data_IF_406150366921
#
_entry.id   IF_406150366921
#
_cell.length_a   1.000
_cell.length_b   1.000
_cell.length_c   1.000
_cell.angle_alpha   90.00
_cell.angle_beta   90.00
_cell.angle_gamma   90.00
#
_symmetry.space_group_name_H-M   'P 1'
#
loop_
_entity.id
_entity.type
_entity.pdbx_description
1 polymer ?
#
# COMPACT_ATOMS: atom_id res chain seq x y z
N UNK A 1 2.15 10.91 -3.65
CA UNK A 1 1.18 10.17 -2.99
C UNK A 1 0.09 9.79 -3.27
N UNK A 2 -0.75 8.68 -3.59
CA UNK A 2 -1.76 7.82 -4.42
C UNK A 2 -2.98 8.96 -3.74
N UNK A 3 -4.37 8.83 -4.36
CA UNK A 3 -5.49 9.04 -3.73
C UNK A 3 -5.78 8.20 -3.02
N UNK A 4 -6.39 8.76 -1.52
CA UNK A 4 -6.71 7.29 -0.54
C UNK A 4 -8.20 7.60 -0.34
N UNK A 5 -8.69 6.25 -0.82
CA UNK A 5 -10.25 6.10 -1.11
C UNK A 5 -10.83 5.12 0.72
N UNK A 6 -10.16 4.38 0.80
CA UNK A 6 -10.07 4.00 2.70
C UNK A 6 -9.20 3.37 3.45
N UNK A 7 -9.28 3.78 4.88
CA UNK A 7 -8.63 3.75 5.71
C UNK A 7 -8.87 2.52 6.76
N UNK A 8 -8.14 1.57 7.22
CA UNK A 8 -8.59 0.43 8.58
C UNK A 8 -7.87 0.81 9.65
N UNK A 9 -7.86 1.53 10.68
CA UNK A 9 -7.32 1.72 12.04
C UNK A 9 -7.21 0.62 12.73
N UNK A 10 -5.72 -0.01 13.00
CA UNK A 10 -5.67 -1.31 13.64
C UNK A 10 -4.81 -0.84 14.97
N UNK A 11 -4.63 0.10 15.17
CA UNK A 11 -4.25 0.84 16.88
C UNK A 11 -2.93 1.32 16.30
N UNK A 12 -1.75 0.45 16.17
CA UNK A 12 -0.19 0.95 15.95
C UNK A 12 -0.26 0.32 14.39
N UNK A 13 -1.28 0.05 13.97
CA UNK A 13 -1.40 -0.12 12.67
C UNK A 13 -2.51 0.19 11.82
N UNK A 14 -2.02 0.44 10.37
CA UNK A 14 -3.11 0.91 9.71
C UNK A 14 -3.08 0.37 8.16
N UNK A 15 -4.26 0.13 7.66
CA UNK A 15 -4.35 -0.25 5.88
C UNK A 15 -5.04 0.57 5.04
N UNK A 16 -4.39 1.52 4.59
CA UNK A 16 -4.07 2.02 3.64
C UNK A 16 -4.97 1.80 2.21
N UNK A 17 -5.87 1.64 1.50
CA UNK A 17 -6.44 1.15 0.47
C UNK A 17 -7.11 2.04 -0.84
N UNK A 18 -6.40 2.37 -1.77
CA UNK A 18 -6.79 3.02 -2.72
C UNK A 18 -7.61 2.03 -4.20
N UNK A 19 -8.83 2.12 -5.20
CA UNK A 19 -8.97 1.81 -6.24
C UNK A 19 -8.67 2.09 -7.13
N UNK A 20 -8.68 2.08 -7.96
CA UNK A 20 -9.26 2.68 -9.89
C UNK A 20 -10.27 1.48 -10.38
N UNK A 21 -11.37 1.84 -10.84
CA UNK A 21 -12.34 1.10 -11.63
C UNK A 21 -12.50 1.48 -13.16
N UNK A 22 -12.56 1.01 -13.90
CA UNK A 22 -13.07 1.42 -15.36
C UNK A 22 -13.92 0.22 -15.72
N UNK A 23 -15.83 0.99 -16.56
CA UNK A 23 -16.40 0.20 -16.73
C UNK A 23 -17.24 -0.40 -15.83
N UNK A 24 -16.97 -0.71 -14.33
CA UNK A 24 -16.92 -1.80 -13.07
C UNK A 24 -16.07 -2.81 -12.58
N UNK A 25 -15.42 -3.06 -13.67
CA UNK A 25 -14.06 -3.71 -13.18
C UNK A 25 -12.63 -2.76 -13.25
N UNK A 26 -12.16 -3.90 -11.70
CA UNK A 26 -11.06 -3.00 -11.31
C UNK A 26 -9.45 -3.07 -12.53
N UNK A 27 -9.02 -1.89 -12.45
CA UNK A 27 -7.66 -1.75 -13.24
C UNK A 27 -6.91 -1.59 -12.70
N UNK A 28 -7.07 -1.13 -11.49
CA UNK A 28 -5.47 -0.85 -10.69
C UNK A 28 -6.01 -0.64 -9.10
N UNK A 29 -4.76 -0.96 -7.97
CA UNK A 29 -5.30 -0.90 -6.96
C UNK A 29 -3.81 -0.62 -6.07
N UNK A 30 -3.91 -0.29 -4.66
CA UNK A 30 -3.04 -0.52 -3.64
C UNK A 30 -3.24 -0.83 -2.38
N UNK A 31 -2.99 -1.71 -1.31
CA UNK A 31 -3.21 -1.84 0.13
C UNK A 31 -1.65 -2.01 0.33
N UNK A 32 -1.96 -0.87 1.45
CA UNK A 32 -0.66 -0.62 1.87
C UNK A 32 -0.71 -1.12 3.28
N UNK A 33 0.31 -1.56 4.10
CA UNK A 33 0.12 -1.66 5.30
C UNK A 33 1.10 -0.95 5.96
N UNK A 34 0.90 0.06 6.75
CA UNK A 34 1.56 0.57 7.79
C UNK A 34 1.58 0.49 9.40
N UNK A 35 2.67 0.63 9.67
CA UNK A 35 2.90 0.15 11.22
C UNK A 35 3.69 1.18 11.92
N UNK A 36 2.98 2.07 13.26
CA UNK A 36 3.37 2.87 13.46
C UNK A 36 4.79 2.67 14.72
N UNK A 37 6.40 3.11 14.59
CA UNK A 37 7.21 2.83 15.27
C UNK A 37 7.52 4.39 16.11
N UNK A 38 7.07 4.31 17.29
CA UNK A 38 7.13 5.69 18.10
C UNK A 38 6.75 6.79 16.94
N UNK A 39 7.33 7.67 16.65
CA UNK A 39 6.20 8.70 16.08
C UNK A 39 5.88 8.41 15.01
N UNK A 40 6.74 7.80 14.04
CA UNK A 40 6.60 7.45 12.53
C UNK A 40 6.01 6.26 11.93
N UNK A 41 5.33 6.79 10.79
CA UNK A 41 4.78 5.48 10.35
C UNK A 41 5.50 4.82 8.95
N UNK A 42 5.68 3.80 9.16
CA UNK A 42 6.29 2.71 8.29
C UNK A 42 5.84 1.71 7.30
N UNK A 43 6.17 1.91 5.95
CA UNK A 43 5.11 0.99 5.19
C UNK A 43 6.28 -0.25 5.36
N UNK A 44 5.43 -1.26 5.39
CA UNK A 44 5.78 -2.67 6.10
C UNK A 44 5.88 -3.79 5.06
N UNK A 45 4.63 -3.60 3.99
CA UNK A 45 4.15 -4.35 3.05
C UNK A 45 2.99 -3.52 2.19
N UNK A 46 3.33 -3.62 0.68
CA UNK A 46 2.11 -3.09 -0.27
C UNK A 46 1.52 -4.20 -1.07
N UNK A 47 0.62 -3.98 -1.60
CA UNK A 47 0.02 -4.83 -2.75
C UNK A 47 -0.11 -3.57 -3.59
N UNK A 48 0.08 -3.82 -4.67
CA UNK A 48 -0.14 -2.82 -5.83
C UNK A 48 0.06 -2.88 -6.81
N UNK A 49 -0.28 -2.45 -8.26
CA UNK A 49 -0.76 -3.05 -9.56
C UNK A 49 0.56 -1.77 -10.74
N UNK A 50 1.84 -1.55 -9.58
CA UNK A 50 2.60 -1.14 -10.52
C UNK A 50 3.68 -1.56 -11.48
N UNK A 51 4.03 -1.01 -12.75
CA UNK A 51 4.02 -1.80 -14.17
C UNK A 51 2.84 -2.72 -14.43
N UNK A 52 1.20 -2.56 -14.15
CA UNK A 52 0.58 -2.69 -14.88
C UNK A 52 -0.05 -4.20 -14.09
N UNK A 53 0.89 -5.02 -13.23
CA UNK A 53 0.63 -6.56 -13.02
C UNK A 53 0.60 -6.29 -11.53
N UNK A 54 -0.31 -7.26 -10.56
CA UNK A 54 -0.38 -7.18 -9.13
C UNK A 54 0.73 -7.89 -8.76
N UNK A 55 1.46 -7.27 -7.79
CA UNK A 55 2.61 -7.44 -6.75
C UNK A 55 2.38 -7.31 -5.58
N UNK A 56 3.25 -7.95 -4.37
CA UNK A 56 3.33 -7.44 -3.71
C UNK A 56 4.79 -7.36 -2.86
N UNK A 57 4.84 -5.95 -2.77
CA UNK A 57 5.94 -5.68 -2.20
C UNK A 57 6.45 -5.43 -0.89
N UNK A 58 7.12 -6.23 -0.94
CA UNK A 58 8.37 -6.11 0.74
C UNK A 58 8.99 -5.34 0.86
N UNK A 59 8.59 -4.27 2.26
CA UNK A 59 9.88 -3.21 2.96
C UNK A 59 10.92 -4.08 3.92
N UNK A 60 12.25 -4.65 3.26
CA UNK A 60 13.31 -5.14 4.05
C UNK A 60 14.32 -5.32 3.41
N UNK A 61 15.61 -6.04 4.01
CA UNK A 61 17.19 -6.49 3.32
C UNK A 61 16.89 -6.97 2.00
N UNK A 62 15.10 -7.69 1.54
CA UNK A 62 15.05 -8.31 0.92
C UNK A 62 14.88 -7.32 -0.71
N UNK A 63 13.96 -6.20 -0.12
CA UNK A 63 13.05 -5.15 -1.13
C UNK A 63 14.39 -4.50 -2.17
N UNK A 64 13.61 -4.76 -3.69
CA UNK A 64 13.72 -4.09 -4.64
C UNK A 64 13.50 -3.15 -4.39
N UNK A 65 12.65 -2.00 -3.76
CA UNK A 65 12.46 -0.96 -3.73
C UNK A 65 13.18 -0.02 -2.94
N UNK A 66 13.43 1.33 -3.17
CA UNK A 66 14.02 2.25 -2.45
C UNK A 66 12.58 2.91 -1.61
N UNK A 67 12.56 3.26 -0.61
CA UNK A 67 11.93 4.17 0.14
C UNK A 67 12.22 5.89 -0.71
N UNK A 68 11.02 6.44 -1.20
CA UNK A 68 11.29 7.42 -1.93
C UNK A 68 9.66 8.52 -1.45
#
# INVERSE_FOLDING_TARGET
>A
MPFKEWTIDLGDARVYIWRSTDKGELVSFAVILLVCFGDEWECVTRYDCVHGFPHRDVIGKESGSVLI
#
